data_IF_286380307428
#
_entry.id   IF_286380307428
#
_cell.length_a   1.000
_cell.length_b   1.000
_cell.length_c   1.000
_cell.angle_alpha   90.00
_cell.angle_beta   90.00
_cell.angle_gamma   90.00
#
_symmetry.space_group_name_H-M   'P 1'
#
loop_
_entity.id
_entity.type
_entity.pdbx_description
1 polymer ?
#
# COMPACT_ATOMS: atom_id res chain seq x y z
N UNK A 1 -54.60 30.53 22.06
CA UNK A 1 -53.67 31.61 22.38
C UNK A 1 -52.47 30.69 23.55
N UNK A 2 -51.48 29.85 23.03
CA UNK A 2 -50.23 29.17 24.31
C UNK A 2 -49.36 28.41 22.84
N UNK A 3 -48.09 29.22 23.48
CA UNK A 3 -47.46 28.93 22.59
C UNK A 3 -46.25 26.97 23.22
N UNK A 4 -45.74 26.85 21.88
CA UNK A 4 -45.16 25.84 21.87
C UNK A 4 -43.81 26.18 22.72
N UNK A 5 -43.13 25.54 23.58
CA UNK A 5 -42.07 25.49 24.20
C UNK A 5 -40.92 24.42 23.34
N UNK A 6 -40.24 24.48 22.58
CA UNK A 6 -38.99 23.80 21.89
C UNK A 6 -37.75 24.05 22.82
N UNK A 7 -37.44 22.77 23.96
CA UNK A 7 -36.72 22.39 24.69
C UNK A 7 -35.40 22.10 24.15
N UNK A 8 -34.42 23.01 23.35
CA UNK A 8 -32.94 22.70 23.26
C UNK A 8 -32.09 21.92 24.56
N UNK A 9 -32.49 19.86 24.30
CA UNK A 9 -31.19 19.46 25.03
C UNK A 9 -30.13 19.76 24.72
N UNK A 10 -29.06 20.96 25.03
CA UNK A 10 -27.91 21.10 25.08
C UNK A 10 -26.81 19.58 25.56
N UNK A 11 -26.69 18.81 24.58
CA UNK A 11 -25.64 17.99 25.45
C UNK A 11 -24.33 18.35 25.58
N UNK A 12 -23.66 19.01 26.60
CA UNK A 12 -22.42 19.91 26.66
C UNK A 12 -21.93 18.59 26.89
N UNK A 13 -20.85 17.94 26.28
CA UNK A 13 -20.01 17.01 26.36
C UNK A 13 -18.71 17.59 26.91
N UNK A 14 -18.46 17.16 27.83
CA UNK A 14 -17.36 17.47 28.86
C UNK A 14 -16.46 17.12 27.94
N UNK A 15 -15.55 17.37 27.35
CA UNK A 15 -14.24 17.17 26.56
C UNK A 15 -12.90 17.58 28.27
N UNK A 16 -13.19 16.48 28.81
CA UNK A 16 -11.75 16.51 29.84
C UNK A 16 -10.61 16.81 29.01
N UNK A 17 -9.75 17.58 28.96
CA UNK A 17 -8.35 17.61 28.48
C UNK A 17 -7.19 17.30 29.28
N UNK A 18 -7.62 15.92 29.33
CA UNK A 18 -6.08 15.22 29.30
C UNK A 18 -5.43 15.17 28.63
N UNK A 19 -4.59 16.26 28.37
CA UNK A 19 -2.77 16.47 28.07
C UNK A 19 -2.52 14.89 27.88
N UNK A 20 -2.89 14.40 26.54
CA UNK A 20 -2.26 13.16 26.38
C UNK A 20 -0.45 13.37 26.13
N UNK A 21 0.59 13.14 26.84
CA UNK A 21 1.83 13.38 26.67
C UNK A 21 2.50 12.25 25.73
N UNK A 22 3.10 12.86 24.50
CA UNK A 22 3.65 11.45 23.75
C UNK A 22 4.40 10.40 25.11
N UNK A 23 3.79 9.24 24.43
CA UNK A 23 4.78 8.11 24.36
C UNK A 23 6.14 8.54 24.72
N UNK A 24 6.74 8.07 26.28
CA UNK A 24 8.55 8.11 26.21
C UNK A 24 8.90 6.72 25.84
N UNK A 25 10.47 6.13 26.30
CA UNK A 25 11.20 5.41 25.82
C UNK A 25 12.54 5.49 26.68
N UNK A 26 12.65 4.42 27.15
CA UNK A 26 13.78 4.23 28.10
C UNK A 26 14.90 4.13 27.16
N UNK A 27 15.95 3.83 27.56
CA UNK A 27 17.47 3.35 26.95
C UNK A 27 17.26 1.89 26.99
N UNK A 28 16.94 0.99 28.28
CA UNK A 28 16.92 -0.34 27.87
C UNK A 28 15.86 -0.68 27.29
N UNK A 29 14.43 -0.20 27.14
CA UNK A 29 13.50 -0.39 26.51
C UNK A 29 13.76 -0.83 25.33
N UNK A 30 14.39 0.29 24.48
CA UNK A 30 14.71 0.27 23.05
C UNK A 30 15.88 -0.63 22.90
N UNK A 31 16.42 -0.88 23.56
CA UNK A 31 17.44 -1.45 23.61
C UNK A 31 17.23 -3.10 23.37
N UNK A 32 16.75 -3.44 24.16
CA UNK A 32 16.13 -4.71 24.45
C UNK A 32 15.11 -5.39 23.43
N UNK A 33 14.72 -4.43 22.37
CA UNK A 33 13.98 -4.18 21.00
C UNK A 33 14.71 -5.54 19.83
N UNK A 34 14.37 -6.42 19.59
CA UNK A 34 14.44 -7.35 18.42
C UNK A 34 15.19 -6.52 16.92
N UNK A 35 16.21 -6.60 16.44
CA UNK A 35 16.42 -5.36 15.64
C UNK A 35 15.62 -5.69 14.14
N UNK A 36 15.02 -4.73 13.76
CA UNK A 36 14.10 -4.61 13.00
C UNK A 36 13.69 -3.19 12.08
N UNK A 37 13.14 -3.21 11.20
CA UNK A 37 12.69 -1.74 10.94
C UNK A 37 11.81 -0.97 12.10
N UNK A 38 11.17 -1.62 12.77
CA UNK A 38 10.46 -1.56 14.14
C UNK A 38 11.00 -0.85 14.86
N UNK A 39 12.25 -1.74 15.29
CA UNK A 39 13.13 -0.82 16.19
C UNK A 39 13.47 0.08 15.53
N UNK A 40 13.88 0.89 14.42
CA UNK A 40 14.28 1.83 13.67
C UNK A 40 13.31 2.82 14.25
N UNK A 41 12.12 2.97 13.96
CA UNK A 41 11.35 3.72 14.25
C UNK A 41 11.24 4.25 15.99
N UNK A 42 11.63 3.42 16.88
CA UNK A 42 11.84 3.35 18.48
C UNK A 42 13.21 3.68 18.69
N UNK A 43 14.42 3.64 17.63
CA UNK A 43 15.04 4.35 18.08
C UNK A 43 14.93 6.01 17.35
N UNK A 44 14.34 6.22 16.32
CA UNK A 44 14.03 7.20 15.93
C UNK A 44 13.21 8.22 17.05
N UNK A 45 12.33 7.49 17.80
CA UNK A 45 11.20 8.28 18.70
C UNK A 45 12.41 8.37 19.85
N UNK A 46 12.58 7.64 20.08
CA UNK A 46 13.58 7.87 21.19
C UNK A 46 14.53 9.01 21.41
N UNK A 47 15.14 9.06 19.78
CA UNK A 47 16.04 10.23 19.43
C UNK A 47 15.35 11.80 19.48
N UNK A 48 13.94 11.93 19.34
CA UNK A 48 13.43 12.61 19.24
C UNK A 48 12.65 13.46 20.91
N UNK A 49 12.79 12.61 21.88
CA UNK A 49 12.58 12.75 23.24
C UNK A 49 14.08 14.19 23.76
N UNK A 50 13.33 14.54 25.04
CA UNK A 50 14.60 15.80 25.26
C UNK A 50 15.32 15.34 26.48
N UNK A 51 14.71 14.15 27.34
CA UNK A 51 15.26 13.64 28.32
C UNK A 51 16.59 12.67 27.02
N UNK A 52 17.22 12.31 26.12
CA UNK A 52 17.81 11.15 25.35
C UNK A 52 19.32 12.22 25.58
N UNK A 53 20.27 11.73 25.85
CA UNK A 53 21.79 12.17 25.98
C UNK A 53 21.86 11.82 24.85
N UNK A 54 23.45 12.91 24.45
CA UNK A 54 23.82 12.76 23.30
C UNK A 54 24.67 11.49 23.73
N UNK A 55 25.24 10.78 24.45
CA UNK A 55 25.96 9.73 24.53
C UNK A 55 25.24 8.40 24.44
N UNK A 56 23.62 8.76 25.06
CA UNK A 56 22.82 7.43 25.23
C UNK A 56 22.04 7.01 23.01
N UNK A 57 22.99 8.35 22.29
CA UNK A 57 22.32 8.49 21.01
C UNK A 57 23.26 8.21 20.30
N UNK A 58 24.52 8.14 20.71
CA UNK A 58 25.74 7.58 19.87
C UNK A 58 26.03 6.25 20.28
N UNK A 59 25.13 5.58 21.16
CA UNK A 59 25.04 4.04 21.73
C UNK A 59 24.09 3.59 20.99
N UNK A 60 22.87 4.12 21.00
CA UNK A 60 21.62 3.17 20.30
C UNK A 60 21.77 2.99 19.03
N UNK A 61 22.47 4.15 18.27
CA UNK A 61 22.06 4.39 16.58
C UNK A 61 23.27 3.00 16.37
N UNK A 62 24.25 2.59 16.91
CA UNK A 62 24.69 1.03 16.62
C UNK A 62 23.87 0.27 16.19
N UNK A 63 22.90 0.47 16.35
CA UNK A 63 21.65 -0.81 16.70
C UNK A 63 20.66 -0.61 15.26
N UNK A 64 20.79 0.15 14.93
CA UNK A 64 20.02 0.53 13.71
C UNK A 64 19.94 -0.27 12.36
N UNK A 65 18.96 -0.89 11.67
CA UNK A 65 18.97 -2.01 10.28
C UNK A 65 19.08 -0.58 9.56
N UNK A 66 18.69 0.28 9.47
CA UNK A 66 18.62 1.11 8.38
C UNK A 66 18.69 2.85 8.70
N UNK A 67 20.04 3.60 8.23
CA UNK A 67 19.64 4.74 8.58
C UNK A 67 19.13 5.92 7.47
N UNK A 68 17.78 5.89 8.29
CA UNK A 68 17.12 6.62 6.87
C UNK A 68 16.98 8.21 6.94
N UNK A 69 16.57 9.08 6.52
CA UNK A 69 16.63 10.86 6.44
C UNK A 69 16.08 10.86 7.94
N UNK A 70 15.07 10.31 8.56
CA UNK A 70 14.37 11.30 9.37
C UNK A 70 15.39 10.68 10.88
N UNK A 71 16.00 9.48 11.12
CA UNK A 71 16.80 9.22 12.18
C UNK A 71 18.13 9.83 12.00
N UNK A 72 18.52 10.09 10.56
CA UNK A 72 20.07 11.12 10.63
C UNK A 72 19.47 12.29 10.90
N UNK A 73 18.95 13.09 10.48
CA UNK A 73 18.37 14.53 10.96
C UNK A 73 18.14 14.74 13.02
N UNK A 74 17.23 13.23 13.53
CA UNK A 74 17.24 13.22 15.23
C UNK A 74 18.45 13.02 15.36
N UNK A 75 19.22 11.93 14.90
CA UNK A 75 20.38 11.75 15.23
C UNK A 75 21.35 12.84 15.42
N UNK A 76 21.64 13.84 14.52
CA UNK A 76 22.16 15.14 13.96
C UNK A 76 21.93 16.07 15.06
N UNK A 77 20.99 16.13 15.75
CA UNK A 77 19.81 17.35 16.47
C UNK A 77 20.43 16.58 17.91
N UNK A 78 20.73 15.76 17.91
CA UNK A 78 20.96 14.82 19.59
C UNK A 78 22.54 14.99 19.63
N UNK A 79 23.21 14.94 18.68
CA UNK A 79 24.73 14.75 19.02
C UNK A 79 25.68 15.58 18.23
N UNK A 80 25.26 16.60 17.22
CA UNK A 80 26.02 17.44 16.71
C UNK A 80 26.56 16.86 15.34
N UNK A 81 26.38 15.76 15.18
CA UNK A 81 27.52 15.04 14.23
C UNK A 81 26.22 14.25 13.44
N UNK A 82 27.20 13.94 11.78
CA UNK A 82 26.32 12.27 11.23
C UNK A 82 26.07 11.20 11.79
N UNK A 83 25.38 10.26 11.63
CA UNK A 83 25.29 9.25 12.36
C UNK A 83 26.43 8.15 11.51
N UNK A 84 26.96 7.33 12.28
CA UNK A 84 27.74 5.99 10.81
C UNK A 84 26.78 5.87 10.05
N UNK A 85 27.32 5.24 8.82
CA UNK A 85 26.61 5.04 7.96
C UNK A 85 26.70 3.56 8.04
N UNK A 86 25.34 3.37 8.48
CA UNK A 86 25.16 1.54 8.74
C UNK A 86 23.82 1.13 7.76
N UNK A 87 24.32 -0.01 7.02
CA UNK A 87 23.33 -0.31 6.13
C UNK A 87 23.86 -1.92 6.26
N UNK A 88 22.61 -2.64 6.78
CA UNK A 88 23.23 -4.45 6.67
C UNK A 88 22.03 -4.85 5.61
N UNK A 89 23.16 -4.95 3.97
CA UNK A 89 22.47 -5.47 3.09
C UNK A 89 21.97 -7.14 3.34
N UNK A 90 21.39 -7.03 3.27
CA UNK A 90 20.65 -8.55 3.53
C UNK A 90 21.30 -9.77 2.67
N UNK A 91 22.00 -10.79 3.08
CA UNK A 91 22.59 -11.93 1.88
C UNK A 91 21.29 -12.07 1.23
N UNK A 92 22.01 -12.12 -0.19
CA UNK A 92 21.26 -11.82 -1.71
C UNK A 92 21.93 -13.10 -2.03
N UNK A 93 20.67 -14.42 -2.18
CA UNK A 93 21.50 -15.61 -3.05
C UNK A 93 22.05 -15.39 -4.29
N UNK A 94 22.81 -16.19 -4.90
CA UNK A 94 22.92 -16.06 -6.10
C UNK A 94 21.66 -16.39 -7.14
N UNK A 95 21.02 -16.76 -6.93
CA UNK A 95 19.39 -16.88 -7.48
C UNK A 95 18.75 -15.62 -7.70
N UNK A 96 19.07 -14.82 -6.30
CA UNK A 96 18.03 -13.55 -6.50
C UNK A 96 18.66 -12.98 -7.24
N UNK A 97 20.05 -12.51 -7.46
CA UNK A 97 20.77 -11.84 -7.98
C UNK A 97 20.59 -12.22 -9.52
N UNK A 98 20.29 -13.30 -9.98
CA UNK A 98 20.32 -13.74 -11.40
C UNK A 98 18.91 -13.81 -11.84
N UNK A 99 17.94 -12.74 -10.66
CA UNK A 99 16.49 -13.16 -10.94
C UNK A 99 16.35 -11.55 -11.26
N UNK A 100 17.11 -10.81 -10.34
CA UNK A 100 17.18 -9.75 -10.69
C UNK A 100 17.80 -8.89 -11.83
N UNK A 101 18.65 -9.74 -12.51
CA UNK A 101 19.22 -9.48 -13.82
C UNK A 101 17.71 -9.51 -15.01
N UNK A 102 17.13 -11.11 -14.50
CA UNK A 102 16.29 -11.04 -15.52
C UNK A 102 15.08 -9.75 -15.41
N UNK A 103 14.89 -9.82 -14.39
CA UNK A 103 13.60 -8.38 -14.15
C UNK A 103 14.63 -7.38 -14.18
N UNK A 104 15.71 -6.64 -14.57
CA UNK A 104 15.53 -5.80 -15.24
C UNK A 104 16.06 -5.24 -16.85
N UNK A 105 16.68 -6.65 -17.29
CA UNK A 105 16.48 -6.82 -18.83
C UNK A 105 15.11 -6.49 -19.17
N UNK A 106 14.03 -7.59 -18.72
CA UNK A 106 12.95 -7.49 -19.01
C UNK A 106 12.08 -6.33 -18.83
N UNK A 107 12.38 -5.30 -17.68
CA UNK A 107 12.07 -3.46 -17.86
C UNK A 107 12.63 -3.22 -18.81
N UNK A 108 13.76 -2.78 -19.03
CA UNK A 108 14.32 -2.45 -20.34
C UNK A 108 13.72 -3.02 -21.57
N UNK A 109 13.73 -4.03 -21.78
CA UNK A 109 12.75 -4.46 -22.76
C UNK A 109 11.11 -3.71 -23.49
N UNK A 110 11.23 -4.04 -21.90
CA UNK A 110 9.27 -3.95 -22.26
C UNK A 110 9.53 -2.19 -22.19
N UNK A 111 9.98 -0.93 -21.91
CA UNK A 111 10.16 0.02 -21.64
C UNK A 111 10.71 0.28 -23.37
N UNK A 112 11.28 -0.49 -23.92
CA UNK A 112 11.65 -0.11 -25.14
C UNK A 112 10.70 -0.43 -26.34
N UNK A 113 9.80 -1.06 -26.02
CA UNK A 113 8.23 -1.67 -26.52
C UNK A 113 7.54 0.00 -26.31
N UNK A 114 7.45 0.48 -25.09
CA UNK A 114 6.40 1.40 -25.19
C UNK A 114 7.31 2.69 -25.89
N UNK A 115 8.61 2.85 -26.07
CA UNK A 115 9.17 3.94 -26.55
C UNK A 115 8.86 3.49 -28.61
N UNK A 116 8.49 2.04 -28.71
CA UNK A 116 8.56 2.11 -30.00
C UNK A 116 6.87 2.28 -30.14
N UNK A 117 6.35 2.10 -29.27
CA UNK A 117 4.60 2.40 -29.20
C UNK A 117 4.44 3.69 -29.50
N UNK A 118 5.68 4.84 -28.54
CA UNK A 118 5.48 6.37 -29.01
C UNK A 118 5.66 6.74 -30.46
N UNK A 119 6.34 5.91 -31.16
CA UNK A 119 7.39 6.28 -32.08
C UNK A 119 6.60 6.16 -33.58
N UNK A 120 5.04 4.83 -32.94
CA UNK A 120 4.37 4.75 -34.12
C UNK A 120 4.72 3.68 -35.16
N UNK A 121 6.02 2.73 -33.97
CA UNK A 121 6.76 1.44 -34.83
C UNK A 121 6.35 0.55 -34.64
N UNK A 122 4.82 0.25 -35.03
CA UNK A 122 4.22 -0.58 -34.38
C UNK A 122 4.56 -2.56 -34.13
N UNK A 123 5.36 -3.15 -35.30
CA UNK A 123 6.04 -4.17 -35.65
C UNK A 123 7.29 -4.25 -34.40
N UNK A 124 7.66 -3.09 -34.78
CA UNK A 124 9.10 -3.42 -33.51
C UNK A 124 8.49 -3.53 -32.01
N UNK A 125 7.12 -3.22 -31.68
CA UNK A 125 6.73 -2.76 -30.38
C UNK A 125 6.44 -4.19 -29.90
N UNK A 126 5.61 -4.96 -30.83
CA UNK A 126 5.43 -6.23 -30.94
C UNK A 126 6.31 -7.16 -29.91
N UNK A 127 7.75 -7.10 -31.33
CA UNK A 127 9.25 -7.36 -30.96
C UNK A 127 9.85 -7.15 -29.81
N UNK A 128 9.69 -6.19 -29.05
CA UNK A 128 10.17 -6.00 -27.39
C UNK A 128 9.35 -6.44 -26.33
N UNK A 129 7.88 -6.33 -27.09
CA UNK A 129 7.19 -7.15 -26.11
C UNK A 129 6.93 -8.62 -25.66
N UNK A 130 7.27 -8.97 -26.89
CA UNK A 130 7.79 -10.78 -26.81
C UNK A 130 8.93 -11.23 -26.43
N UNK A 131 10.27 -10.29 -26.44
CA UNK A 131 11.20 -10.43 -25.60
C UNK A 131 10.99 -10.07 -24.24
N UNK A 132 10.42 -9.36 -23.87
CA UNK A 132 9.94 -9.04 -22.53
C UNK A 132 9.08 -10.04 -21.79
N UNK A 133 8.14 -10.56 -22.36
CA UNK A 133 7.16 -11.62 -21.93
C UNK A 133 8.20 -12.97 -21.75
N UNK A 134 9.11 -13.17 -23.03
CA UNK A 134 10.02 -14.39 -22.65
C UNK A 134 10.85 -14.02 -21.28
N UNK A 135 12.01 -13.33 -20.74
CA UNK A 135 12.70 -13.03 -19.95
C UNK A 135 12.63 -12.86 -18.18
N UNK A 136 10.80 -12.31 -18.31
CA UNK A 136 10.31 -12.03 -16.99
C UNK A 136 10.61 -13.04 -16.49
N UNK A 137 10.49 -13.04 -15.66
CA UNK A 137 10.14 -14.29 -14.51
C UNK A 137 8.76 -14.16 -13.66
N UNK A 138 8.39 -13.67 -13.12
CA UNK A 138 7.08 -12.68 -12.76
C UNK A 138 5.62 -12.77 -13.53
N UNK A 139 4.76 -13.41 -12.97
CA UNK A 139 3.52 -13.89 -13.81
C UNK A 139 3.16 -12.53 -14.14
N UNK A 140 2.73 -11.94 -13.28
CA UNK A 140 2.29 -10.23 -13.52
C UNK A 140 3.03 -9.06 -14.59
N UNK A 141 4.62 -9.45 -14.61
CA UNK A 141 5.14 -9.25 -15.58
C UNK A 141 4.83 -9.77 -17.23
N UNK A 142 4.87 -10.80 -16.31
CA UNK A 142 4.55 -11.59 -18.65
C UNK A 142 3.23 -11.42 -18.83
N UNK A 143 1.81 -11.05 -17.75
CA UNK A 143 0.28 -11.00 -17.79
C UNK A 143 0.53 -9.38 -18.41
N UNK A 144 1.48 -8.36 -18.22
CA UNK A 144 1.67 -6.93 -18.27
C UNK A 144 1.96 -7.18 -19.74
N UNK A 145 3.02 -7.98 -20.41
CA UNK A 145 3.60 -8.05 -21.56
C UNK A 145 2.28 -8.20 -22.77
N UNK A 146 1.81 -9.42 -22.48
CA UNK A 146 0.88 -10.45 -23.00
C UNK A 146 -0.40 -9.29 -23.39
N UNK A 147 -0.57 -8.48 -22.34
CA UNK A 147 -1.68 -7.69 -22.53
C UNK A 147 -1.33 -6.51 -23.47
N UNK A 148 -0.03 -6.16 -23.77
CA UNK A 148 -0.04 -4.71 -24.61
C UNK A 148 0.20 -5.87 -25.77
N UNK A 149 0.78 -6.81 -26.00
CA UNK A 149 0.32 -7.67 -27.53
C UNK A 149 -0.99 -7.97 -27.56
N UNK A 150 -1.75 -8.11 -26.84
CA UNK A 150 -3.47 -7.59 -27.28
C UNK A 150 -3.77 -6.25 -27.99
N UNK A 151 -3.23 -5.52 -27.21
CA UNK A 151 -3.62 -4.13 -27.53
C UNK A 151 -2.98 -4.07 -29.08
N UNK A 152 -1.62 -4.22 -29.23
CA UNK A 152 -1.03 -3.69 -30.67
C UNK A 152 -1.89 -4.84 -31.60
N UNK A 153 -1.84 -6.05 -31.28
CA UNK A 153 -2.44 -7.50 -32.89
C UNK A 153 -3.71 -7.46 -32.51
N UNK A 154 -4.79 -6.87 -31.63
CA UNK A 154 -5.94 -7.80 -31.25
C UNK A 154 -6.25 -8.82 -30.90
N UNK A 155 -5.28 -9.71 -30.86
CA UNK A 155 -5.44 -11.48 -31.31
C UNK A 155 -6.04 -11.71 -29.70
N UNK A 156 -7.08 -12.39 -29.70
CA UNK A 156 -7.16 -12.53 -28.26
C UNK A 156 -6.89 -13.61 -27.33
N UNK A 157 -5.97 -14.22 -28.35
CA UNK A 157 -5.18 -15.41 -27.85
C UNK A 157 -4.34 -15.05 -26.98
N UNK A 158 -3.95 -13.81 -26.66
CA UNK A 158 -2.98 -12.91 -25.61
C UNK A 158 -3.84 -13.03 -24.56
N UNK A 159 -5.18 -12.73 -23.97
CA UNK A 159 -6.32 -12.48 -23.32
C UNK A 159 -6.45 -13.90 -22.60
N UNK A 160 -6.53 -14.99 -23.69
CA UNK A 160 -6.93 -16.35 -23.13
C UNK A 160 -5.85 -16.71 -22.09
N UNK A 161 -4.37 -16.61 -22.71
CA UNK A 161 -3.10 -17.27 -22.29
C UNK A 161 -3.04 -16.58 -21.12
N UNK A 162 -3.49 -15.14 -20.77
CA UNK A 162 -3.78 -14.39 -19.22
C UNK A 162 -4.74 -15.51 -18.59
N UNK A 163 -5.70 -15.55 -18.94
CA UNK A 163 -6.64 -15.88 -17.87
C UNK A 163 -6.06 -17.90 -17.34
N UNK A 164 -5.66 -18.60 -18.44
CA UNK A 164 -5.20 -19.70 -18.21
C UNK A 164 -3.73 -19.52 -17.26
N UNK A 165 -2.84 -19.49 -17.49
CA UNK A 165 -1.70 -19.19 -17.22
C UNK A 165 -1.33 -18.49 -15.38
N UNK A 166 -2.25 -16.94 -15.04
CA UNK A 166 -1.66 -16.25 -14.15
C UNK A 166 -2.74 -17.00 -13.24
N UNK A 167 -1.31 -17.02 -11.79
CA UNK A 167 -1.96 -17.20 -10.91
C UNK A 167 -2.17 -15.76 -9.70
N UNK A 168 -1.35 -14.77 -10.76
CA UNK A 168 -1.25 -13.82 -9.35
C UNK A 168 -2.26 -12.50 -9.86
N UNK A 169 -3.33 -12.47 -8.83
CA UNK A 169 -4.03 -11.28 -9.49
C UNK A 169 -3.56 -10.13 -9.48
N UNK A 170 -3.71 -9.19 -10.73
CA UNK A 170 -3.42 -8.23 -11.41
C UNK A 170 -4.35 -7.30 -12.24
N UNK A 171 -4.11 -6.83 -12.81
CA UNK A 171 -4.52 -5.36 -13.37
C UNK A 171 -5.27 -5.94 -14.22
N UNK A 172 -4.50 -6.61 -15.74
CA UNK A 172 -4.64 -7.41 -16.83
C UNK A 172 -5.06 -8.68 -16.48
N UNK A 173 -5.30 -9.47 -15.62
CA UNK A 173 -5.63 -10.48 -15.26
C UNK A 173 -7.83 -10.19 -15.39
N UNK A 174 -7.98 -8.94 -14.51
CA UNK A 174 -9.29 -8.10 -14.59
C UNK A 174 -9.81 -7.89 -15.71
N UNK A 175 -8.79 -7.33 -16.73
CA UNK A 175 -8.80 -6.27 -17.95
C UNK A 175 -9.17 -7.36 -18.89
N UNK A 176 -8.63 -8.43 -19.18
CA UNK A 176 -8.80 -9.88 -19.78
C UNK A 176 -10.08 -10.45 -19.38
N UNK A 177 -10.67 -10.66 -18.10
CA UNK A 177 -11.73 -11.15 -17.84
C UNK A 177 -12.55 -10.56 -18.23
N UNK A 178 -12.61 -9.19 -18.38
CA UNK A 178 -13.54 -8.02 -19.14
C UNK A 178 -13.79 -7.85 -20.12
N UNK A 179 -12.91 -7.89 -21.10
CA UNK A 179 -12.48 -7.73 -22.66
C UNK A 179 -13.10 -9.28 -23.16
N UNK A 180 -12.95 -10.30 -22.30
CA UNK A 180 -13.32 -11.56 -22.73
C UNK A 180 -15.21 -12.33 -22.52
N UNK A 181 -15.80 -11.11 -21.61
CA UNK A 181 -17.37 -11.32 -20.85
C UNK A 181 -16.65 -12.21 -19.82
N UNK A 182 -15.82 -12.51 -18.99
CA UNK A 182 -15.99 -14.10 -18.41
C UNK A 182 -16.16 -13.26 -16.64
N UNK A 183 -16.17 -14.39 -16.36
CA UNK A 183 -16.06 -13.93 -14.33
C UNK A 183 -14.75 -14.01 -13.86
N UNK A 184 -14.48 -13.27 -12.84
CA UNK A 184 -13.39 -12.79 -12.30
C UNK A 184 -12.48 -14.16 -11.91
N UNK A 185 -11.03 -14.32 -11.79
CA UNK A 185 -10.44 -15.42 -10.93
C UNK A 185 -10.84 -16.24 -9.93
N UNK A 186 -11.09 -17.43 -9.66
CA UNK A 186 -11.44 -18.17 -8.66
C UNK A 186 -10.60 -18.10 -7.51
N UNK A 187 -9.10 -17.58 -7.93
CA UNK A 187 -8.22 -17.31 -7.14
C UNK A 187 -8.21 -16.27 -5.71
N UNK A 188 -9.09 -15.36 -5.75
CA UNK A 188 -9.55 -14.46 -5.36
C UNK A 188 -10.19 -15.04 -4.08
N UNK A 189 -9.55 -15.18 -3.00
CA UNK A 189 -9.83 -15.76 -1.58
C UNK A 189 -10.32 -14.35 -0.76
N UNK A 190 -11.52 -14.83 0.21
CA UNK A 190 -11.70 -13.91 1.42
C UNK A 190 -11.68 -15.33 2.31
N UNK A 191 -10.69 -15.06 3.24
CA UNK A 191 -10.69 -16.05 4.52
C UNK A 191 -12.06 -15.71 5.22
N UNK A 192 -12.04 -16.70 6.00
CA UNK A 192 -13.50 -16.65 7.13
C UNK A 192 -12.59 -17.30 8.28
N UNK A 193 -12.47 -16.21 9.45
CA UNK A 193 -12.11 -16.53 10.54
C UNK A 193 -12.85 -16.67 11.97
N UNK A 194 -13.16 -17.32 12.77
CA UNK A 194 -14.24 -17.22 14.17
C UNK A 194 -13.40 -16.66 15.21
N UNK A 195 -11.89 -17.45 15.34
CA UNK A 195 -11.61 -16.52 16.45
C UNK A 195 -11.28 -15.02 16.31
N UNK A 196 -11.80 -14.61 17.40
CA UNK A 196 -11.64 -12.98 17.74
C UNK A 196 -10.28 -12.26 17.57
N UNK A 197 -9.16 -12.88 18.69
CA UNK A 197 -7.88 -13.17 18.94
C UNK A 197 -7.33 -13.86 19.65
N UNK A 198 -5.67 -14.17 19.54
CA UNK A 198 -5.00 -14.97 20.23
C UNK A 198 -4.33 -14.56 21.07
N UNK A 199 -3.77 -15.83 21.77
CA UNK A 199 -2.84 -15.26 23.14
C UNK A 199 -1.36 -15.10 22.78
N UNK A 200 -0.74 -14.27 23.32
CA UNK A 200 0.62 -14.01 23.38
C UNK A 200 1.01 -12.86 21.82
N UNK A 201 0.11 -12.44 21.22
CA UNK A 201 0.14 -11.72 19.88
C UNK A 201 -0.44 -10.70 20.19
N UNK A 202 -0.09 -9.31 19.81
CA UNK A 202 -0.92 -8.10 20.25
C UNK A 202 -0.46 -7.64 18.85
N UNK A 203 -1.68 -7.65 18.01
CA UNK A 203 -1.89 -7.03 16.45
C UNK A 203 -1.31 -5.79 16.33
N UNK A 204 -1.24 -4.80 17.21
CA UNK A 204 -1.20 -3.85 17.05
C UNK A 204 0.55 -3.31 17.82
N UNK A 205 0.79 -4.29 18.37
CA UNK A 205 2.29 -3.91 18.98
C UNK A 205 3.40 -4.33 18.00
N UNK A 206 4.31 -3.49 17.05
CA UNK A 206 5.07 -3.40 16.26
C UNK A 206 6.69 -4.60 16.30
N UNK A 207 6.70 -4.62 17.54
CA UNK A 207 7.94 -5.47 18.37
C UNK A 207 7.34 -7.08 18.24
N UNK A 208 5.98 -7.35 18.13
CA UNK A 208 5.23 -7.98 18.02
C UNK A 208 5.59 -8.51 16.87
N UNK A 209 5.13 -8.16 15.81
CA UNK A 209 4.84 -8.18 14.46
C UNK A 209 6.84 -8.09 13.69
N UNK A 210 7.36 -7.98 14.51
CA UNK A 210 8.86 -7.74 14.43
C UNK A 210 9.60 -9.06 14.81
N UNK A 211 9.04 -9.55 15.81
CA UNK A 211 9.26 -11.22 16.59
C UNK A 211 8.71 -11.77 15.55
N UNK A 212 7.41 -12.03 14.79
CA UNK A 212 7.15 -12.57 13.87
C UNK A 212 7.64 -12.72 12.45
N UNK A 213 8.29 -11.04 11.91
CA UNK A 213 8.82 -11.51 10.61
C UNK A 213 10.29 -12.54 10.88
N UNK A 214 11.16 -12.45 12.01
CA UNK A 214 12.41 -13.37 12.27
C UNK A 214 11.71 -14.40 12.42
N UNK A 215 10.61 -14.72 13.02
CA UNK A 215 10.38 -16.51 13.13
C UNK A 215 10.13 -16.78 11.52
N UNK A 216 9.63 -15.90 10.54
CA UNK A 216 9.02 -16.08 9.00
C UNK A 216 10.33 -16.26 8.16
N UNK A 217 11.34 -15.46 8.41
CA UNK A 217 12.62 -15.86 7.89
C UNK A 217 13.54 -16.57 8.38
N UNK A 218 12.99 -17.50 8.94
CA UNK A 218 14.31 -18.96 9.50
C UNK A 218 13.99 -19.75 8.52
N UNK A 219 15.38 -19.74 7.71
CA UNK A 219 15.60 -21.00 6.55
C UNK A 219 14.05 -22.43 7.05
N UNK A 220 14.35 -23.16 8.05
CA UNK A 220 13.43 -23.95 8.48
C UNK A 220 11.93 -23.51 9.06
N UNK A 221 11.37 -22.56 8.75
CA UNK A 221 10.28 -22.22 9.30
C UNK A 221 9.16 -22.97 8.84
N UNK A 222 8.63 -23.28 8.85
CA UNK A 222 6.93 -23.83 8.57
C UNK A 222 5.36 -22.91 8.76
N UNK A 223 6.08 -22.09 7.32
CA UNK A 223 4.82 -20.78 7.02
C UNK A 223 3.51 -21.43 6.93
N UNK A 224 3.12 -23.01 6.64
CA UNK A 224 1.47 -22.93 7.36
C UNK A 224 1.70 -23.05 8.55
N UNK A 225 2.12 -23.63 9.54
CA UNK A 225 2.30 -23.51 10.83
C UNK A 225 1.76 -21.80 11.59
N UNK A 226 2.98 -21.49 10.64
CA UNK A 226 3.13 -19.84 11.96
C UNK A 226 1.86 -19.25 11.07
N UNK A 227 1.23 -19.71 9.95
CA UNK A 227 -0.27 -19.18 9.41
C UNK A 227 -1.58 -19.25 10.62
N UNK A 228 -1.48 -20.81 10.98
CA UNK A 228 -2.11 -21.10 11.74
C UNK A 228 -2.17 -20.67 12.93
N UNK A 229 -1.10 -20.65 13.90
CA UNK A 229 -0.91 -19.97 15.26
C UNK A 229 -1.46 -18.56 15.27
N UNK A 230 -1.24 -17.78 13.92
CA UNK A 230 -1.73 -16.80 13.90
C UNK A 230 -3.43 -16.72 13.33
N UNK A 231 -3.72 -17.35 13.52
CA UNK A 231 -5.36 -17.24 12.27
C UNK A 231 -6.47 -16.41 13.35
N UNK A 232 -6.71 -15.28 14.08
CA UNK A 232 -7.73 -15.02 14.25
C UNK A 232 -8.15 -13.62 13.42
N UNK A 233 -9.46 -12.66 13.98
CA UNK A 233 -9.57 -12.25 13.17
C UNK A 233 -9.02 -10.58 13.60
N UNK A 234 -8.17 -10.45 14.41
CA UNK A 234 -7.21 -9.11 14.61
C UNK A 234 -5.74 -9.88 14.22
N UNK A 235 -5.28 -10.58 13.64
CA UNK A 235 -4.27 -10.78 13.08
C UNK A 235 -4.22 -11.22 11.91
N UNK A 236 -5.54 -10.95 11.44
CA UNK A 236 -5.79 -11.75 9.68
C UNK A 236 -4.77 -10.96 8.83
N UNK A 237 -4.39 -9.51 8.46
CA UNK A 237 -3.21 -9.11 7.75
C UNK A 237 -2.16 -10.05 8.24
N UNK A 238 -1.71 -10.49 9.17
CA UNK A 238 -0.10 -11.51 9.64
C UNK A 238 -0.32 -12.22 8.74
N UNK A 239 -1.68 -13.41 9.29
CA UNK A 239 -2.17 -14.65 8.99
C UNK A 239 -1.77 -14.44 7.08
N UNK A 240 -2.87 -13.46 6.54
CA UNK A 240 -2.94 -13.96 5.20
C UNK A 240 -1.64 -13.17 4.39
N UNK A 241 -1.03 -12.51 5.36
CA UNK A 241 0.50 -12.32 4.66
C UNK A 241 1.47 -13.69 4.34
N UNK A 242 1.51 -14.48 6.15
CA UNK A 242 2.02 -15.95 5.71
C UNK A 242 1.63 -16.57 5.11
N UNK A 243 0.13 -16.89 4.60
CA UNK A 243 -0.32 -18.20 4.08
C UNK A 243 -0.24 -17.08 2.49
N UNK A 244 -0.14 -16.00 2.10
CA UNK A 244 0.49 -15.28 1.01
C UNK A 244 2.13 -16.21 0.63
N UNK A 245 3.06 -16.15 1.37
CA UNK A 245 4.05 -16.80 1.39
C UNK A 245 4.13 -18.22 1.39
N UNK A 246 3.48 -18.82 2.28
CA UNK A 246 3.86 -20.36 2.00
C UNK A 246 3.57 -21.01 1.10
N UNK A 247 2.18 -20.15 -0.12
CA UNK A 247 1.96 -20.24 -1.10
C UNK A 247 2.56 -20.16 -2.55
N UNK A 248 3.49 -19.54 -1.96
CA UNK A 248 4.76 -18.92 -3.12
C UNK A 248 3.55 -17.75 -4.12
N UNK A 249 2.54 -17.11 -3.43
CA UNK A 249 1.65 -16.09 -3.78
C UNK A 249 1.06 -16.71 -4.72
N UNK A 250 0.73 -18.04 -5.29
CA UNK A 250 0.00 -18.52 -6.07
C UNK A 250 -1.61 -17.95 -5.54
N UNK A 251 -1.76 -17.86 -4.53
CA UNK A 251 -3.69 -17.76 -3.87
C UNK A 251 -3.42 -16.30 -3.48
N UNK A 252 -4.34 -15.61 -4.13
CA UNK A 252 -4.50 -13.77 -3.55
C UNK A 252 -5.38 -13.43 -2.57
N UNK A 253 -5.22 -13.28 -1.10
CA UNK A 253 -6.06 -13.02 -0.26
C UNK A 253 -6.83 -11.55 0.12
N UNK A 254 -8.07 -11.61 -0.05
CA UNK A 254 -8.54 -10.39 0.25
C UNK A 254 -9.30 -10.20 1.18
N UNK A 255 -8.77 -10.32 2.22
CA UNK A 255 -9.91 -10.24 4.03
C UNK A 255 -10.24 -8.69 4.17
N UNK A 256 -11.62 -8.52 4.89
CA UNK A 256 -12.45 -7.68 5.16
C UNK A 256 -12.28 -7.17 6.90
N UNK A 257 -11.15 -6.92 7.34
CA UNK A 257 -11.22 -6.55 9.48
C UNK A 257 -11.96 -5.61 9.30
N UNK A 258 -12.18 -5.16 10.48
CA UNK A 258 -12.80 -4.14 11.06
C UNK A 258 -14.08 -3.72 10.17
N UNK A 259 -14.63 -4.40 9.48
CA UNK A 259 -16.15 -3.80 9.25
C UNK A 259 -16.62 -2.99 9.97
N UNK A 260 -17.15 -3.03 10.89
CA UNK A 260 -17.37 -2.50 12.64
C UNK A 260 -16.87 -1.10 12.90
N UNK A 261 -15.65 -0.93 11.89
CA UNK A 261 -15.40 0.70 12.41
C UNK A 261 -15.71 1.06 10.60
N UNK A 262 -16.13 0.78 10.34
CA UNK A 262 -16.90 1.26 8.48
C UNK A 262 -17.90 1.17 8.60
N UNK A 263 -18.82 0.64 9.30
CA UNK A 263 -20.09 0.55 9.04
C UNK A 263 -21.40 1.41 8.37
N UNK A 264 -20.60 2.71 9.06
CA UNK A 264 -21.44 4.21 7.96
C UNK A 264 -21.10 4.31 7.08
N UNK A 265 -19.37 3.95 6.24
CA UNK A 265 -19.12 4.54 5.17
C UNK A 265 -19.66 3.76 3.74
N UNK A 266 -20.14 4.85 2.92
CA UNK A 266 -20.28 4.43 1.74
C UNK A 266 -19.81 3.41 1.18
N UNK A 267 -20.52 1.84 0.42
CA UNK A 267 -19.73 1.19 -0.13
C UNK A 267 -18.13 1.46 -0.43
N UNK A 268 -18.28 2.23 -1.45
CA UNK A 268 -17.25 2.76 -2.40
C UNK A 268 -15.88 3.22 -1.49
N UNK A 269 -16.35 3.95 -0.67
CA UNK A 269 -15.37 4.50 0.44
C UNK A 269 -14.86 3.47 1.22
N UNK A 270 -15.61 2.44 1.66
CA UNK A 270 -15.08 0.97 2.28
C UNK A 270 -13.96 0.40 1.66
N UNK A 271 -14.78 0.28 -0.12
CA UNK A 271 -13.92 -0.44 -0.72
C UNK A 271 -12.02 0.33 -1.36
N UNK A 272 -12.37 1.58 -1.30
CA UNK A 272 -11.28 2.09 -1.18
C UNK A 272 -10.10 1.91 0.08
N UNK A 273 -11.07 2.15 1.31
CA UNK A 273 -9.67 2.30 2.44
C UNK A 273 -9.52 0.21 2.41
N UNK A 274 -10.14 -0.85 1.84
CA UNK A 274 -9.69 -1.89 1.81
C UNK A 274 -9.01 -1.81 0.92
N UNK A 275 -9.02 -1.34 0.16
CA UNK A 275 -8.12 -1.05 -1.55
C UNK A 275 -6.65 -0.27 -0.90
N UNK A 276 -6.45 0.50 -0.32
CA UNK A 276 -5.69 1.03 0.07
C UNK A 276 -4.63 0.24 1.22
N UNK A 277 -5.43 -0.17 2.03
CA UNK A 277 -5.22 -1.41 3.61
C UNK A 277 -4.58 -2.30 3.16
N UNK A 278 -4.71 -3.43 2.01
CA UNK A 278 -4.27 -3.81 1.49
C UNK A 278 -2.94 -3.62 0.64
N UNK A 279 -2.68 -2.68 -0.07
CA UNK A 279 -1.63 -2.12 -0.96
C UNK A 279 -0.56 -1.75 0.26
N UNK A 280 -0.83 -1.16 1.27
CA UNK A 280 -0.18 -0.28 2.18
C UNK A 280 0.67 -1.81 3.28
N UNK A 281 -0.54 -2.17 3.75
CA UNK A 281 -0.22 -3.42 4.98
C UNK A 281 -0.49 -5.00 4.70
N UNK A 282 -0.87 -4.69 4.02
CA UNK A 282 -1.57 -6.10 3.82
C UNK A 282 -2.58 -6.30 4.99
N UNK A 283 -3.33 -5.22 6.22
CA UNK A 283 -3.81 -4.89 6.99
C UNK A 283 -3.36 -5.32 7.85
N UNK A 284 -1.78 -5.48 8.44
CA UNK A 284 -0.78 -5.60 9.91
C UNK A 284 -1.27 -4.14 10.04
N UNK A 285 -1.65 -4.02 11.21
CA UNK A 285 -1.95 -3.05 12.21
C UNK A 285 -0.26 -2.30 12.53
N UNK A 286 0.24 -3.45 13.59
CA UNK A 286 1.41 -2.97 13.80
C UNK A 286 2.49 -2.55 13.09
N UNK A 287 2.11 -2.01 11.47
CA UNK A 287 3.24 -2.10 10.18
C UNK A 287 3.81 -1.17 10.19
N UNK A 288 5.24 -1.02 10.10
CA UNK A 288 6.34 0.01 10.03
C UNK A 288 6.94 -0.27 9.10
N UNK A 289 7.35 1.15 7.97
CA UNK A 289 7.56 1.03 6.69
C UNK A 289 9.31 1.70 7.03
N UNK A 290 10.35 1.40 5.75
CA UNK A 290 11.65 1.96 6.55
C UNK A 290 11.46 3.27 6.81
N UNK A 291 10.76 4.19 5.95
CA UNK A 291 10.50 6.29 5.97
C UNK A 291 9.52 5.63 7.82
N UNK A 292 9.59 5.26 8.29
CA UNK A 292 8.32 5.35 9.09
C UNK A 292 7.17 5.99 8.33
N UNK A 293 6.44 5.36 8.19
CA UNK A 293 4.87 5.15 7.52
C UNK A 293 4.12 4.14 8.73
N UNK A 294 3.26 4.91 9.43
CA UNK A 294 2.84 3.86 10.48
C UNK A 294 1.13 3.00 10.11
N UNK A 295 0.96 1.90 10.72
CA UNK A 295 -0.04 1.68 11.08
C UNK A 295 -0.48 0.78 9.61
N UNK A 296 -1.81 0.57 9.42
CA UNK A 296 -2.55 -0.89 8.21
C UNK A 296 -2.48 0.10 7.10
N UNK A 297 -2.74 1.73 7.90
CA UNK A 297 -3.01 2.26 6.24
C UNK A 297 -1.59 3.36 5.90
N UNK A 298 -0.69 3.34 6.72
CA UNK A 298 1.19 3.70 6.61
C UNK A 298 1.16 5.38 6.55
N UNK A 299 0.12 5.77 6.85
CA UNK A 299 0.47 7.37 7.48
C UNK A 299 2.51 7.60 7.94
N UNK A 300 2.32 8.43 7.54
CA UNK A 300 3.36 9.07 7.57
C UNK A 300 3.12 10.51 8.76
N UNK A 301 4.26 10.53 9.67
CA UNK A 301 4.35 11.03 11.00
C UNK A 301 3.95 12.41 10.52
N UNK A 302 4.08 13.26 9.43
CA UNK A 302 3.87 14.51 9.15
C UNK A 302 2.53 14.99 8.97
N UNK A 303 2.22 13.49 8.48
CA UNK A 303 0.35 13.24 7.69
C UNK A 303 -0.24 13.28 8.97
N UNK A 304 0.68 12.73 10.28
CA UNK A 304 -0.72 12.58 11.12
C UNK A 304 -0.68 13.58 12.17
N UNK A 305 0.54 14.50 12.22
CA UNK A 305 0.39 15.75 12.55
C UNK A 305 -0.48 16.71 11.78
N UNK A 306 -0.58 16.62 10.95
CA UNK A 306 -1.92 17.85 9.81
C UNK A 306 -2.62 17.32 10.19
N UNK A 307 -3.40 16.36 9.90
CA UNK A 307 -4.41 15.51 10.35
C UNK A 307 -4.71 15.61 12.16
N UNK A 308 -3.54 15.72 13.16
CA UNK A 308 -4.22 15.96 14.10
C UNK A 308 -4.43 17.50 14.01
N UNK A 309 -3.36 18.56 13.82
CA UNK A 309 -3.97 19.95 13.99
C UNK A 309 -5.38 20.03 13.19
N UNK A 310 -5.40 19.98 12.24
CA UNK A 310 -7.06 20.40 11.24
C UNK A 310 -7.83 19.69 12.27
N UNK A 311 -7.81 19.16 13.03
CA UNK A 311 -8.96 18.36 14.69
C UNK A 311 -9.11 18.88 15.66
N UNK A 312 -8.32 19.74 15.52
CA UNK A 312 -7.42 19.63 17.28
C UNK A 312 -7.68 18.80 18.10
N UNK A 313 -7.22 17.60 17.74
CA UNK A 313 -6.58 16.66 18.48
C UNK A 313 -5.30 16.56 18.76
N UNK A 314 -5.04 16.08 20.00
CA UNK A 314 -3.39 15.50 20.45
C UNK A 314 -3.72 14.19 20.61
N UNK A 315 -2.22 13.62 19.64
CA UNK A 315 -2.53 12.16 19.19
C UNK A 315 -0.87 12.00 19.32
N UNK A 316 -0.59 10.19 19.72
CA UNK A 316 0.48 9.55 19.67
C UNK A 316 0.87 9.06 18.51
N UNK A 317 1.94 9.13 17.82
CA UNK A 317 2.40 8.58 16.31
C UNK A 317 1.82 7.12 16.75
N UNK A 318 2.45 6.34 18.01
CA UNK A 318 1.43 4.70 18.15
C UNK A 318 0.84 4.66 17.63
N UNK A 319 -0.58 5.21 18.22
CA UNK A 319 -2.36 5.90 17.51
C UNK A 319 -2.36 4.96 16.05
N UNK A 320 -1.45 4.97 15.45
CA UNK A 320 -1.54 4.83 14.25
C UNK A 320 -1.70 3.56 13.87
N UNK A 321 -1.30 2.45 15.12
CA UNK A 321 -1.66 0.97 15.04
C UNK A 321 -2.62 0.21 15.73
N UNK A 322 -3.56 1.24 16.25
CA UNK A 322 -4.91 1.09 16.47
C UNK A 322 -6.15 1.25 15.21
N UNK A 323 -6.53 0.00 14.97
CA UNK A 323 -6.82 -0.29 13.27
C UNK A 323 -7.74 0.99 13.10
N UNK A 324 -8.99 1.42 14.71
CA UNK A 324 -10.22 2.20 14.23
C UNK A 324 -9.11 3.82 13.93
N UNK A 325 -8.46 4.15 14.74
CA UNK A 325 -7.75 5.43 14.81
C UNK A 325 -7.25 5.35 13.48
N UNK A 326 -6.20 4.45 12.71
CA UNK A 326 -6.04 4.47 11.34
C UNK A 326 -7.05 4.41 10.34
N UNK A 327 -8.35 4.41 10.04
CA UNK A 327 -9.26 3.98 9.36
C UNK A 327 -10.09 5.19 9.68
N UNK A 328 -10.03 5.89 10.90
CA UNK A 328 -10.47 7.20 10.40
C UNK A 328 -9.66 8.25 9.94
N UNK A 329 -8.50 8.19 10.94
CA UNK A 329 -7.48 9.25 9.70
C UNK A 329 -7.40 9.01 8.30
N UNK A 330 -7.32 7.55 7.34
CA UNK A 330 -7.32 7.08 6.36
C UNK A 330 -8.62 7.94 5.85
N UNK A 331 -9.81 7.92 6.26
CA UNK A 331 -11.12 8.32 6.04
C UNK A 331 -10.78 9.65 5.45
N UNK A 332 -10.61 10.53 6.71
CA UNK A 332 -10.16 12.05 6.71
C UNK A 332 -9.63 12.74 5.49
N UNK A 333 -8.27 11.71 5.23
CA UNK A 333 -7.43 12.27 4.23
C UNK A 333 -7.75 11.78 2.79
N UNK A 334 -8.63 10.89 2.70
CA UNK A 334 -9.34 10.05 1.96
C UNK A 334 -10.20 11.67 1.32
N UNK A 335 -11.13 12.03 2.08
CA UNK A 335 -12.11 13.11 2.11
C UNK A 335 -11.02 14.70 1.30
N UNK A 336 -10.28 14.68 2.06
CA UNK A 336 -9.50 16.12 1.71
C UNK A 336 -8.95 15.89 -0.24
N UNK A 337 -8.66 14.34 -0.86
CA UNK A 337 -8.16 14.07 -2.01
C UNK A 337 -9.40 14.00 -2.79
N UNK A 338 -10.63 13.84 -2.27
CA UNK A 338 -11.66 13.43 -3.07
C UNK A 338 -12.31 14.91 -3.21
N UNK A 339 -11.99 15.87 -2.99
CA UNK A 339 -12.56 16.90 -3.43
C UNK A 339 -11.59 17.89 -4.91
N UNK A 340 -10.47 16.88 -4.92
CA UNK A 340 -10.02 17.21 -6.18
C UNK A 340 -10.17 16.00 -6.74
N UNK A 341 -10.24 14.86 -6.78
CA UNK A 341 -9.99 13.79 -7.34
C UNK A 341 -11.29 12.70 -7.41
N UNK A 342 -12.12 12.30 -8.41
CA UNK A 342 -12.87 11.63 -8.38
C UNK A 342 -12.75 9.86 -8.75
N UNK A 343 -11.49 9.80 -9.32
CA UNK A 343 -11.20 8.57 -9.74
C UNK A 343 -10.48 8.22 -9.31
N UNK A 344 -10.76 6.57 -8.67
CA UNK A 344 -10.20 5.99 -7.87
C UNK A 344 -8.46 5.37 -7.89
N UNK A 345 -8.27 5.56 -9.29
CA UNK A 345 -6.76 5.61 -9.94
C UNK A 345 -5.82 6.77 -9.09
N UNK A 346 -6.76 7.70 -9.52
CA UNK A 346 -6.08 9.26 -9.13
C UNK A 346 -5.75 9.36 -7.86
N UNK A 347 -7.00 9.07 -7.05
CA UNK A 347 -6.79 9.15 -5.40
C UNK A 347 -5.41 8.23 -5.11
N UNK A 348 -5.25 6.95 -5.50
CA UNK A 348 -4.73 6.43 -5.36
C UNK A 348 -3.27 6.83 -5.62
N UNK A 349 -2.80 7.59 -6.45
CA UNK A 349 -1.86 7.94 -7.09
C UNK A 349 -1.28 9.32 -5.98
N UNK A 350 -2.44 9.81 -5.49
CA UNK A 350 -2.37 11.55 -4.87
C UNK A 350 -1.71 10.58 -3.13
N UNK A 351 -2.60 9.47 -2.87
CA UNK A 351 -2.46 9.11 -1.60
C UNK A 351 -0.97 8.54 -1.30
N UNK A 352 -0.35 7.37 -2.51
CA UNK A 352 1.14 7.34 -2.34
C UNK A 352 2.22 8.49 -2.94
N UNK A 353 1.79 8.84 -3.59
CA UNK A 353 2.56 10.19 -4.04
C UNK A 353 2.94 11.92 -4.13
N UNK A 354 1.40 11.58 -3.22
CA UNK A 354 1.15 13.35 -2.88
C UNK A 354 0.21 13.66 -4.30
N UNK A 355 -0.50 14.78 -3.33
CA UNK A 355 -1.92 15.52 -4.34
C UNK A 355 -1.07 16.15 -5.62
N UNK A 356 0.21 17.16 -4.74
CA UNK A 356 1.10 18.13 -5.86
C UNK A 356 1.72 16.98 -7.21
N UNK A 357 2.21 15.73 -6.97
CA UNK A 357 2.80 14.83 -8.06
C UNK A 357 1.62 14.63 -8.84
N UNK A 358 0.28 14.38 -8.14
CA UNK A 358 -0.61 14.04 -9.35
C UNK A 358 -1.43 14.89 -10.39
N UNK A 359 -1.53 16.08 -9.46
CA UNK A 359 -2.19 17.68 -10.02
C UNK A 359 -0.69 17.97 -11.55
N UNK A 360 0.25 17.64 -10.85
CA UNK A 360 1.48 18.43 -11.76
C UNK A 360 1.34 16.86 -13.24
N UNK A 361 0.98 15.80 -12.69
CA UNK A 361 0.88 14.60 -13.79
C UNK A 361 -0.41 14.98 -14.66
N UNK A 362 -1.73 15.00 -14.19
CA UNK A 362 -2.40 15.38 -14.72
C UNK A 362 -2.89 16.60 -15.84
N UNK A 363 -2.24 17.80 -15.38
CA UNK A 363 -1.83 18.89 -16.14
C UNK A 363 -1.17 18.63 -17.59
N UNK A 364 -0.29 17.53 -17.48
CA UNK A 364 0.54 17.56 -18.70
C UNK A 364 -0.35 17.16 -19.94
N UNK A 365 -0.89 17.48 -20.64
CA UNK A 365 -1.59 17.22 -21.51
C UNK A 365 -1.02 15.75 -22.35
N UNK A 366 0.08 15.55 -22.48
CA UNK A 366 0.52 13.79 -22.93
C UNK A 366 0.12 12.85 -22.39
N UNK A 367 -0.85 13.31 -21.21
CA UNK A 367 -1.33 11.87 -19.86
C UNK A 367 -2.66 12.39 -20.09
N UNK A 368 -3.47 10.84 -19.89
CA UNK A 368 -4.63 10.42 -19.99
C UNK A 368 -5.45 11.52 -20.38
N UNK A 369 -5.26 11.57 -21.70
CA UNK A 369 -6.08 12.38 -22.82
C UNK A 369 -6.81 11.00 -23.88
N UNK A 370 -7.32 11.74 -24.97
CA UNK A 370 -7.94 10.36 -26.25
C UNK A 370 -7.12 10.40 -26.27
N UNK A 371 -6.93 9.11 -27.25
CA UNK A 371 -5.56 8.86 -28.38
C UNK A 371 -5.10 7.65 -28.33
N UNK A 372 -4.45 7.00 -29.86
CA UNK A 372 -3.79 5.77 -29.54
C UNK A 372 -3.50 4.89 -28.33
N UNK A 373 -3.91 3.85 -27.49
CA UNK A 373 -3.59 3.06 -26.71
C UNK A 373 -3.69 3.77 -25.46
N UNK A 374 -4.37 4.84 -25.62
CA UNK A 374 -4.43 5.21 -24.09
C UNK A 374 -5.36 5.05 -23.55
N UNK A 375 -6.23 5.06 -21.94
CA UNK A 375 -4.91 5.47 -20.98
C UNK A 375 -4.02 4.53 -20.50
N UNK A 376 -3.81 3.09 -21.38
CA UNK A 376 -2.31 2.44 -21.11
C UNK A 376 -1.34 3.10 -21.16
N UNK A 377 -0.83 3.90 -22.15
CA UNK A 377 0.06 4.34 -22.66
C UNK A 377 0.35 5.31 -21.63
N UNK A 378 -0.20 5.66 -21.07
CA UNK A 378 -0.36 6.83 -19.99
C UNK A 378 0.25 6.86 -18.87
N UNK A 379 -0.61 5.37 -18.31
CA UNK A 379 -0.19 4.59 -16.93
C UNK A 379 1.60 4.40 -17.13
N UNK A 380 1.68 3.39 -18.75
CA UNK A 380 3.25 2.91 -18.41
C UNK A 380 4.22 3.97 -18.42
N UNK A 381 3.68 5.42 -19.70
CA UNK A 381 4.79 6.29 -19.82
C UNK A 381 5.15 6.96 -18.20
N UNK A 382 4.58 7.00 -16.89
CA UNK A 382 4.36 7.68 -15.75
C UNK A 382 5.78 7.14 -15.36
N UNK A 383 7.17 8.05 -15.03
CA UNK A 383 7.86 7.45 -14.29
C UNK A 383 8.30 7.57 -13.06
N UNK A 384 7.12 7.90 -12.22
CA UNK A 384 7.15 7.39 -11.04
C UNK A 384 6.85 6.11 -11.24
N UNK A 385 7.41 5.00 -11.22
CA UNK A 385 7.17 3.67 -11.52
C UNK A 385 6.79 3.09 -9.73
N UNK A 386 7.18 3.74 -8.65
CA UNK A 386 5.98 2.98 -7.48
C UNK A 386 5.05 3.64 -7.83
N UNK A 387 4.86 5.07 -7.86
CA UNK A 387 3.14 5.39 -7.75
C UNK A 387 2.28 4.45 -8.99
N UNK A 388 2.86 4.49 -10.11
CA UNK A 388 2.58 3.13 -11.20
C UNK A 388 1.85 2.24 -10.83
N UNK A 389 2.70 1.23 -10.23
CA UNK A 389 2.38 0.21 -9.77
C UNK A 389 1.70 0.11 -9.00
N UNK A 390 1.86 0.98 -7.63
CA UNK A 390 0.81 1.23 -6.67
C UNK A 390 -0.69 1.53 -7.28
N UNK A 391 -1.00 2.78 -7.75
CA UNK A 391 -2.54 3.16 -8.46
C UNK A 391 -2.79 1.56 -8.92
N UNK A 392 -2.27 1.12 -10.14
CA UNK A 392 -2.50 -0.63 -10.67
C UNK A 392 -2.46 -1.36 -9.79
N UNK A 393 -2.46 -1.49 -8.57
CA UNK A 393 -3.06 -2.09 -7.85
C UNK A 393 -3.98 -2.39 -6.76
N UNK A 394 -3.71 -0.66 -6.60
CA UNK A 394 -5.05 0.02 -5.92
C UNK A 394 -6.59 -0.04 -6.25
N UNK A 395 -6.47 -0.02 -7.79
CA UNK A 395 -7.73 0.02 -8.73
C UNK A 395 -7.94 -1.24 -8.97
N UNK A 396 -6.85 -2.32 -8.44
CA UNK A 396 -7.47 -3.32 -9.11
C UNK A 396 -7.99 -3.68 -7.45
N UNK A 397 -8.06 -3.43 -6.09
CA UNK A 397 -7.80 -4.04 -5.22
C UNK A 397 -9.79 -3.68 -4.93
N UNK A 398 -9.58 -1.96 -5.31
CA UNK A 398 -10.87 -1.58 -5.34
C UNK A 398 -12.15 -2.34 -5.89
N UNK A 399 -11.90 -2.38 -6.89
CA UNK A 399 -12.75 -3.35 -8.37
C UNK A 399 -13.10 -4.95 -6.95
N UNK A 400 -12.42 -5.28 -6.48
CA UNK A 400 -11.89 -7.01 -5.63
C UNK A 400 -13.12 -6.39 -4.74
N UNK A 401 -12.91 -5.38 -4.19
CA UNK A 401 -13.38 -5.11 -2.83
C UNK A 401 -14.96 -4.66 -2.84
N UNK A 402 -15.48 -4.01 -4.32
CA UNK A 402 -16.46 -3.50 -4.32
C UNK A 402 -17.46 -4.34 -4.87
N UNK A 403 -17.43 -5.70 -5.35
CA UNK A 403 -17.53 -7.18 -5.85
C UNK A 403 -18.20 -7.67 -4.41
N UNK A 404 -17.22 -7.44 -3.45
CA UNK A 404 -17.09 -8.56 -2.30
C UNK A 404 -18.18 -7.71 -0.85
N UNK A 405 -18.30 -6.38 -1.41
CA UNK A 405 -19.41 -5.74 -0.81
C UNK A 405 -20.57 -5.56 -1.04
N UNK A 406 -20.68 -6.73 -2.32
CA UNK A 406 -22.04 -6.64 -2.64
C UNK A 406 -22.39 -5.97 -4.32
N UNK A 407 -21.09 -4.29 -4.32
CA UNK A 407 -21.61 -3.69 -5.82
C UNK A 407 -21.05 -4.66 -6.53
N UNK A 408 -21.38 -4.76 -7.75
CA UNK A 408 -20.76 -5.65 -9.04
C UNK A 408 -20.81 -4.73 -9.50
N UNK A 409 -18.96 -4.98 -10.07
CA UNK A 409 -18.03 -3.59 -11.07
C UNK A 409 -17.19 -4.45 -11.88
N UNK A 410 -16.98 -4.00 -12.64
CA UNK A 410 -15.80 -4.39 -13.67
C UNK A 410 -15.07 -3.02 -13.49
N UNK A 411 -13.82 -3.71 -14.02
CA UNK A 411 -12.92 -3.11 -14.12
C UNK A 411 -12.55 -2.08 -15.65
N UNK A 412 -13.23 -2.31 -16.70
CA UNK A 412 -12.76 -2.07 -18.08
C UNK A 412 -13.42 -0.53 -17.91
N UNK A 413 -15.30 -0.28 -16.94
CA UNK A 413 -15.45 0.75 -17.51
C UNK A 413 -14.33 2.00 -16.53
N UNK A 414 -13.82 1.88 -15.42
CA UNK A 414 -13.01 2.53 -15.15
C UNK A 414 -11.66 3.13 -15.78
N UNK A 415 -11.08 2.10 -16.24
CA UNK A 415 -9.67 2.50 -17.31
C UNK A 415 -10.62 2.98 -18.37
N UNK A 416 -11.76 2.95 -18.93
CA UNK A 416 -12.54 3.91 -20.21
C UNK A 416 -12.51 5.43 -19.52
N UNK A 417 -12.81 5.59 -18.21
CA UNK A 417 -12.86 7.01 -18.35
C UNK A 417 -11.82 7.80 -17.56
N UNK A 418 -10.73 7.09 -17.72
CA UNK A 418 -9.82 7.68 -17.24
C UNK A 418 -9.21 9.31 -18.56
N UNK A 419 -9.70 8.92 -19.72
CA UNK A 419 -9.24 9.93 -20.79
C UNK A 419 -10.59 11.15 -20.62
N UNK A 420 -11.25 10.80 -19.93
CA UNK A 420 -12.56 11.84 -19.48
C UNK A 420 -12.01 12.89 -18.18
N UNK A 421 -11.25 14.19 -18.26
CA UNK A 421 -11.03 14.96 -17.54
C UNK A 421 -12.41 15.00 -16.10
N UNK A 422 -13.50 15.36 -16.83
CA UNK A 422 -14.85 15.59 -16.27
C UNK A 422 -15.03 14.27 -14.99
N UNK A 423 -15.05 13.09 -15.49
CA UNK A 423 -14.50 11.96 -14.74
C UNK A 423 -13.82 11.61 -13.57
N UNK A 424 -12.81 12.82 -13.51
CA UNK A 424 -11.50 12.08 -13.11
C UNK A 424 -10.97 12.94 -11.67
N UNK A 425 -11.64 14.37 -12.55
CA UNK A 425 -10.60 15.19 -11.48
C UNK A 425 -10.80 16.13 -11.81
N UNK A 426 -10.66 17.60 -10.80
CA UNK A 426 -10.83 18.72 -10.75
C UNK A 426 -10.10 19.82 -11.25
N UNK A 427 -8.70 19.13 -11.66
CA UNK A 427 -7.65 20.16 -11.95
C UNK A 427 -7.56 20.59 -13.55
N UNK A 428 -8.34 19.87 -14.16
CA UNK A 428 -8.21 20.16 -15.86
C UNK A 428 -9.41 20.58 -16.15
N UNK A 429 -10.42 21.22 -15.29
CA UNK A 429 -11.58 21.72 -15.67
C UNK A 429 -11.26 23.34 -15.39
#
# INVERSE_FOLDING_TARGET
>A
MFKTFLGAVVIVLALGTTSLEAKTFSYSQVHNMPRSVEKDYYIWRFLMQRSTTASQARSIVKEVNNTNKKLRQAYKKKTGVNPPNITHNPYVTQQQKEDWKHQAEGNRLFNEGIRQVQRKKLQKAITYFHKAHDVYLKRWEKDKSLFWLYLLTKEKKYLYKIKRNSTHINMYTLLAADMTHSQYPRSIITPRVSKKRISGIDETNPIDWAKMKIKVKKPNADLSELAEDCESQATIGMNTYIKAKACNYRKSYFPMPYRNAMYTYPVERQALIYAIARQESRFVPASVSRSFALGMMQFMPFLVDHVAKQKGIHIDYDDMFKPKVAIDFANLHLDYLNKWLYHPLFVAYAYNAGIGFTKKLLRNPHYFRNGPFEPYLSMEKMNNVQAREYGKRVLTNYVIYMNKLGKSTRLLPFIKSLTDPARTDRFRH
#
